data_IF_682331465379
#
_entry.id   IF_682331465379
#
_cell.length_a   1.000
_cell.length_b   1.000
_cell.length_c   1.000
_cell.angle_alpha   90.00
_cell.angle_beta   90.00
_cell.angle_gamma   90.00
#
_symmetry.space_group_name_H-M   'P 1'
#
loop_
_entity.id
_entity.type
_entity.pdbx_description
1 polymer ?
#
# COMPACT_ATOMS: atom_id res chain seq x y z
N UNK A 1 26.39 -10.65 9.77
CA UNK A 1 25.57 -9.88 10.08
C UNK A 1 24.11 -9.53 9.22
N UNK A 2 23.65 -10.24 9.46
CA UNK A 2 22.75 -9.65 8.95
C UNK A 2 22.03 -8.42 9.10
N UNK A 3 21.76 -8.03 8.27
CA UNK A 3 21.02 -7.58 7.91
C UNK A 3 19.72 -7.72 7.76
N UNK A 4 19.09 -7.53 9.09
CA UNK A 4 17.67 -7.27 8.96
C UNK A 4 17.13 -7.02 7.78
N UNK A 5 16.45 -7.56 7.06
CA UNK A 5 15.69 -7.15 5.82
C UNK A 5 14.82 -6.36 6.58
N UNK A 6 14.32 -5.05 6.34
CA UNK A 6 13.25 -4.07 6.57
C UNK A 6 11.81 -4.38 5.46
N UNK A 7 11.22 -4.62 6.18
CA UNK A 7 9.55 -4.35 5.14
C UNK A 7 8.97 -3.19 5.15
N UNK A 8 8.93 -2.55 3.57
CA UNK A 8 7.89 -1.52 4.08
C UNK A 8 6.44 -2.34 3.61
N UNK A 9 5.56 -0.90 4.14
CA UNK A 9 4.47 -1.11 4.41
C UNK A 9 3.67 0.28 3.30
N UNK A 10 2.84 -0.90 2.64
CA UNK A 10 2.40 0.55 1.38
C UNK A 10 0.58 0.58 1.55
N UNK A 11 0.22 1.76 1.10
CA UNK A 11 -1.33 1.71 1.28
C UNK A 11 -1.39 2.53 -0.03
N UNK A 12 -2.37 1.47 -0.71
CA UNK A 12 -3.07 1.90 -2.16
C UNK A 12 -4.15 2.40 -2.16
N UNK A 13 -4.46 3.55 -2.74
CA UNK A 13 -5.64 3.68 -2.45
C UNK A 13 -6.53 3.94 -4.22
N UNK A 14 -7.20 2.87 -4.03
CA UNK A 14 -7.75 2.83 -5.75
C UNK A 14 -9.28 2.35 -5.44
N UNK A 15 -9.92 2.77 -6.79
CA UNK A 15 -11.45 2.40 -6.05
C UNK A 15 -11.21 0.66 -7.47
N UNK A 16 -10.08 0.53 -8.09
CA UNK A 16 -10.74 -0.42 -8.72
C UNK A 16 -9.40 -1.49 -8.28
N UNK A 17 -9.97 -2.83 -8.34
CA UNK A 17 -9.08 -4.33 -7.99
C UNK A 17 -7.79 -4.71 -8.77
N UNK A 18 -7.73 -3.95 -10.44
CA UNK A 18 -7.18 -4.74 -11.24
C UNK A 18 -5.65 -3.50 -10.96
N UNK A 19 -5.97 -2.48 -10.19
CA UNK A 19 -4.50 -1.01 -10.00
C UNK A 19 -3.89 -2.36 -8.66
N UNK A 20 -4.59 -2.51 -7.82
CA UNK A 20 -3.80 -3.41 -6.62
C UNK A 20 -3.00 -4.16 -7.38
N UNK A 21 -4.07 -5.52 -7.83
CA UNK A 21 -3.04 -6.56 -8.30
C UNK A 21 -2.02 -5.94 -9.25
N UNK A 22 -2.19 -5.08 -10.08
CA UNK A 22 -0.86 -4.38 -10.66
C UNK A 22 0.24 -4.12 -9.62
N UNK A 23 0.22 -3.84 -8.39
CA UNK A 23 1.18 -2.80 -7.78
C UNK A 23 1.33 -4.15 -6.91
N UNK A 24 0.79 -5.04 -6.90
CA UNK A 24 1.06 -6.43 -5.85
C UNK A 24 2.18 -7.18 -6.96
N UNK A 25 2.21 -7.41 -8.03
CA UNK A 25 2.70 -8.07 -8.74
C UNK A 25 4.35 -7.17 -8.63
N UNK A 26 4.44 -5.93 -9.02
CA UNK A 26 5.61 -5.14 -9.00
C UNK A 26 6.15 -5.22 -7.75
N UNK A 27 5.75 -5.03 -6.45
CA UNK A 27 6.40 -4.88 -5.50
C UNK A 27 5.58 -6.31 -4.36
N UNK A 28 6.95 -7.20 -4.36
CA UNK A 28 7.11 -8.47 -4.14
C UNK A 28 6.40 -8.38 -2.18
N UNK A 29 6.12 -9.25 -1.61
CA UNK A 29 5.65 -9.33 -0.04
C UNK A 29 6.86 -9.44 0.08
N UNK A 30 7.51 -10.32 0.22
CA UNK A 30 9.39 -10.26 0.45
C UNK A 30 9.89 -9.11 1.17
N UNK A 31 9.27 -8.05 0.39
CA UNK A 31 10.10 -6.73 0.87
C UNK A 31 9.06 -5.37 1.09
N UNK A 32 7.95 -5.69 0.79
CA UNK A 32 6.67 -5.06 0.94
C UNK A 32 5.44 -5.46 1.30
N UNK A 33 5.27 -5.10 2.71
CA UNK A 33 4.57 -5.93 3.35
C UNK A 33 4.28 -5.32 4.92
N UNK A 34 2.91 -5.02 5.12
CA UNK A 34 1.45 -5.52 4.39
C UNK A 34 1.08 -4.54 3.33
N UNK A 35 0.63 -4.71 2.42
CA UNK A 35 0.04 -3.95 1.14
C UNK A 35 -1.62 -3.87 1.37
N UNK A 36 -2.30 -2.32 1.89
CA UNK A 36 -3.42 -2.48 1.68
C UNK A 36 -3.85 -1.85 0.79
N UNK A 37 -4.72 -1.82 1.29
CA UNK A 37 -5.92 -0.99 -0.11
C UNK A 37 -7.23 -0.38 0.55
N UNK A 38 -7.04 1.12 0.06
CA UNK A 38 -8.45 1.70 0.82
C UNK A 38 -8.96 2.34 -0.70
N UNK A 39 -10.63 2.01 -0.60
CA UNK A 39 -11.31 2.20 -1.90
C UNK A 39 -11.93 3.98 -2.22
N UNK A 40 -11.76 4.64 -1.07
CA UNK A 40 -11.87 6.00 -1.09
C UNK A 40 -10.79 6.79 -0.11
N UNK A 41 -10.87 7.54 -0.43
CA UNK A 41 -10.21 8.83 -0.04
C UNK A 41 -10.16 8.71 2.02
N UNK A 42 -11.82 8.53 2.55
CA UNK A 42 -11.95 9.04 3.41
C UNK A 42 -11.23 7.54 4.31
N UNK A 43 -11.33 6.25 4.00
CA UNK A 43 -11.03 5.23 3.92
C UNK A 43 -9.58 5.46 4.23
N UNK A 44 -8.89 5.90 3.28
CA UNK A 44 -7.55 5.93 3.22
C UNK A 44 -6.93 7.18 4.88
N UNK A 45 -7.60 8.26 4.15
CA UNK A 45 -7.20 9.08 5.56
C UNK A 45 -7.25 8.33 6.74
N UNK A 46 -8.47 7.42 7.18
CA UNK A 46 -8.20 6.54 8.59
C UNK A 46 -7.77 5.67 9.08
N UNK A 47 -7.19 5.44 7.58
CA UNK A 47 -5.98 3.91 7.66
C UNK A 47 -4.90 4.76 8.19
N UNK A 48 -4.25 5.97 7.57
CA UNK A 48 -2.97 6.60 7.30
C UNK A 48 -3.22 6.90 9.37
N UNK A 49 -4.25 7.44 9.92
CA UNK A 49 -4.32 8.03 11.08
C UNK A 49 -4.26 6.86 12.18
N UNK A 50 -4.64 5.31 11.29
CA UNK A 50 -4.46 4.66 12.54
C UNK A 50 -3.22 3.86 12.58
N UNK A 51 -2.34 3.68 11.64
CA UNK A 51 -0.69 3.32 11.17
C UNK A 51 -0.27 3.89 10.17
N UNK A 52 1.43 3.49 10.26
CA UNK A 52 1.92 4.67 9.51
C UNK A 52 2.53 3.97 8.35
N UNK A 53 2.61 4.23 7.17
CA UNK A 53 2.58 3.64 6.04
C UNK A 53 4.11 4.17 5.42
N UNK A 54 5.09 3.41 4.91
CA UNK A 54 6.18 3.64 4.49
C UNK A 54 5.86 4.28 2.87
N UNK A 55 4.53 3.78 1.95
CA UNK A 55 4.70 4.53 0.68
C UNK A 55 3.18 4.43 0.88
N UNK A 56 2.99 5.54 -0.17
CA UNK A 56 1.19 5.43 -0.44
C UNK A 56 0.91 5.49 -1.88
N UNK A 57 -0.01 5.35 -2.17
CA UNK A 57 0.24 4.89 -3.96
C UNK A 57 -1.69 4.96 -4.23
N UNK A 58 -1.51 6.58 -4.86
CA UNK A 58 -2.89 7.02 -5.27
C UNK A 58 -3.16 6.71 -6.54
N UNK A 59 -3.97 6.17 -6.83
CA UNK A 59 -4.52 5.75 -8.41
C UNK A 59 -5.97 6.89 -8.41
N UNK A 60 -5.96 7.46 -8.82
CA UNK A 60 -7.61 8.29 -8.64
C UNK A 60 -7.07 8.89 -10.16
N UNK A 61 -8.52 7.93 -10.56
CA UNK A 61 -8.30 8.36 -12.22
C UNK A 61 -9.82 9.73 -11.98
N UNK A 62 -10.01 10.69 -11.24
CA UNK A 62 -10.97 11.97 -10.97
C UNK A 62 -11.54 12.57 -12.02
#
# INVERSE_FOLDING_TARGET
MSLKERCYSILIVSATDSFTSAIGVLFPESRYTPIHNATTINVAKRMIAERSYDFVIINSPL
#
